data_IF_982243184007
#
_entry.id   IF_982243184007
#
_cell.length_a   1.000
_cell.length_b   1.000
_cell.length_c   1.000
_cell.angle_alpha   90.00
_cell.angle_beta   90.00
_cell.angle_gamma   90.00
#
_symmetry.space_group_name_H-M   'P 1'
#
loop_
_entity.id
_entity.type
_entity.pdbx_description
1 polymer ?
#
# COMPACT_ATOMS: atom_id res chain seq x y z
N UNK A 1 -64.82 -2.57 44.57
CA UNK A 1 -64.59 -1.32 43.66
C UNK A 1 -65.42 -1.73 42.88
N UNK A 2 -66.75 -0.75 42.55
CA UNK A 2 -67.47 -0.65 41.53
C UNK A 2 -67.52 -1.51 40.05
N UNK A 3 -68.70 -2.13 39.84
CA UNK A 3 -69.60 -2.14 38.83
C UNK A 3 -69.06 -1.73 37.54
N UNK A 4 -70.01 -2.95 36.97
CA UNK A 4 -71.28 -3.46 36.35
C UNK A 4 -71.49 -3.05 34.82
N UNK A 5 -71.36 -4.12 33.59
CA UNK A 5 -72.22 -4.22 32.25
C UNK A 5 -72.42 -2.73 31.29
N UNK A 6 -72.48 -3.32 30.01
CA UNK A 6 -73.43 -3.07 28.99
C UNK A 6 -73.17 -3.62 27.98
N UNK A 7 -74.32 -4.26 27.03
CA UNK A 7 -74.32 -4.68 26.09
C UNK A 7 -75.17 -3.16 25.06
N UNK A 8 -74.94 -2.74 23.93
CA UNK A 8 -75.62 -2.28 23.22
C UNK A 8 -74.88 -1.96 21.89
N UNK A 9 -74.80 -2.63 20.80
CA UNK A 9 -76.61 -2.64 19.50
C UNK A 9 -76.97 -1.45 18.84
N UNK A 10 -76.32 -1.34 17.31
CA UNK A 10 -76.52 -0.22 16.41
C UNK A 10 -76.25 -0.50 15.12
N UNK A 11 -76.15 -1.05 14.12
CA UNK A 11 -77.62 -1.29 13.28
C UNK A 11 -77.21 -0.16 11.87
N UNK A 12 -77.54 -0.75 10.31
CA UNK A 12 -77.85 0.23 9.57
C UNK A 12 -76.36 1.20 9.43
N UNK A 13 -76.50 1.43 7.45
CA UNK A 13 -76.46 0.19 5.98
C UNK A 13 -76.00 1.04 4.75
N UNK A 14 -75.42 0.54 4.61
CA UNK A 14 -75.49 0.57 2.59
C UNK A 14 -74.64 0.88 1.76
N UNK A 15 -74.64 0.30 0.48
CA UNK A 15 -74.14 0.52 -1.08
C UNK A 15 -72.89 1.01 -0.59
N UNK A 16 -72.57 0.53 -1.86
CA UNK A 16 -71.06 0.02 -2.47
C UNK A 16 -70.23 1.60 -3.23
N UNK A 17 -69.47 1.41 -4.03
CA UNK A 17 -68.98 1.92 -5.47
C UNK A 17 -67.50 1.58 -4.84
N UNK A 18 -67.22 1.25 -5.98
CA UNK A 18 -65.70 0.39 -6.59
C UNK A 18 -65.10 1.26 -6.45
N UNK A 19 -63.78 0.93 -6.14
CA UNK A 19 -62.72 1.18 -6.29
C UNK A 19 -61.34 0.76 -5.72
N UNK A 20 -60.55 -0.08 -6.36
CA UNK A 20 -59.17 -1.16 -6.40
C UNK A 20 -58.27 -0.10 -6.40
N UNK A 21 -57.76 0.51 -5.31
CA UNK A 21 -56.47 1.43 -5.93
C UNK A 21 -55.45 0.31 -7.02
N UNK A 22 -55.28 0.60 -7.76
CA UNK A 22 -54.08 -0.03 -8.82
C UNK A 22 -52.92 -0.69 -8.07
N UNK A 23 -52.53 -2.01 -8.44
CA UNK A 23 -51.39 -2.30 -7.84
C UNK A 23 -50.23 -1.18 -8.07
N UNK A 24 -49.98 -0.73 -7.01
CA UNK A 24 -48.65 0.34 -7.12
C UNK A 24 -47.40 -0.92 -7.28
N UNK A 25 -47.02 -0.96 -8.84
CA UNK A 25 -45.59 -1.82 -9.50
C UNK A 25 -45.14 -0.67 -8.52
N UNK A 26 -44.31 -1.52 -7.75
CA UNK A 26 -43.19 -1.28 -6.93
C UNK A 26 -42.44 -1.47 -8.49
N UNK A 27 -41.79 -0.63 -8.59
CA UNK A 27 -40.56 -0.34 -9.87
C UNK A 27 -39.32 -0.72 -8.66
N UNK A 28 -39.24 -1.60 -8.41
CA UNK A 28 -37.81 -2.59 -7.75
C UNK A 28 -36.57 -1.54 -8.65
N UNK A 29 -36.06 -0.56 -8.20
CA UNK A 29 -35.03 0.38 -9.05
C UNK A 29 -34.25 -0.93 -9.10
N UNK A 30 -33.42 -1.75 -10.07
CA UNK A 30 -33.31 -2.94 -10.80
C UNK A 30 -32.42 -2.78 -9.66
N UNK A 31 -31.17 -3.45 -9.30
CA UNK A 31 -30.05 -3.67 -8.74
C UNK A 31 -29.18 -3.08 -10.19
N UNK A 32 -28.92 -2.44 -10.23
CA UNK A 32 -28.13 -2.46 -11.87
C UNK A 32 -26.65 -3.49 -11.62
N UNK A 33 -26.97 -4.67 -12.58
CA UNK A 33 -25.22 -5.54 -12.60
C UNK A 33 -24.35 -4.82 -13.35
N UNK A 34 -23.88 -4.12 -12.06
CA UNK A 34 -22.63 -3.51 -12.22
C UNK A 34 -21.36 -4.10 -13.43
N UNK A 35 -22.10 -5.47 -13.77
CA UNK A 35 -21.15 -6.40 -14.58
C UNK A 35 -19.92 -7.15 -13.63
N UNK A 36 -19.10 -8.40 -14.23
CA UNK A 36 -17.64 -8.40 -14.00
C UNK A 36 -17.60 -7.76 -12.92
N UNK A 37 -17.27 -8.75 -11.79
CA UNK A 37 -15.66 -7.62 -11.13
C UNK A 37 -14.65 -8.31 -11.57
N UNK A 38 -14.38 -8.18 -12.93
CA UNK A 38 -12.65 -8.50 -13.53
C UNK A 38 -11.92 -6.85 -14.22
N UNK A 39 -11.23 -7.01 -14.05
CA UNK A 39 -9.88 -5.74 -14.42
C UNK A 39 -9.82 -6.01 -15.88
N UNK A 40 -9.49 -5.19 -16.47
CA UNK A 40 -8.91 -5.33 -17.64
C UNK A 40 -7.38 -5.69 -17.86
N UNK A 41 -6.56 -6.32 -18.34
CA UNK A 41 -5.54 -7.31 -17.77
C UNK A 41 -4.07 -6.13 -18.04
N UNK A 42 -4.59 -4.82 -19.11
CA UNK A 42 -3.43 -4.14 -18.97
C UNK A 42 -3.55 -3.02 -17.48
N UNK A 43 -4.36 -2.32 -17.46
CA UNK A 43 -5.10 -1.66 -15.78
C UNK A 43 -4.72 -2.68 -14.37
N UNK A 44 -5.09 -4.42 -14.62
CA UNK A 44 -4.86 -4.95 -13.52
C UNK A 44 -3.01 -5.25 -13.45
N UNK A 45 -2.29 -5.16 -14.62
CA UNK A 45 -1.27 -4.74 -14.23
C UNK A 45 -0.42 -3.32 -13.66
N UNK A 46 -0.77 -2.37 -14.52
CA UNK A 46 -0.87 -1.36 -13.84
C UNK A 46 -1.28 -1.00 -11.72
N UNK A 47 -1.99 -1.75 -11.17
CA UNK A 47 -2.18 -1.73 -10.17
C UNK A 47 -1.70 -2.82 -9.56
N UNK A 48 -1.16 -3.93 -9.82
CA UNK A 48 0.20 -4.92 -9.21
C UNK A 48 0.92 -4.09 -9.46
N UNK A 49 2.01 -3.28 -10.55
CA UNK A 49 2.92 -2.47 -9.75
C UNK A 49 2.89 -1.52 -9.04
N UNK A 50 1.74 -0.84 -9.39
CA UNK A 50 2.05 0.65 -8.55
C UNK A 50 1.07 0.66 -7.70
N UNK A 51 -0.28 -0.13 -7.52
CA UNK A 51 -1.22 0.58 -6.37
C UNK A 51 -1.15 -0.44 -5.18
N UNK A 52 -1.02 -2.37 -5.81
CA UNK A 52 -1.32 -2.69 -5.14
C UNK A 52 -0.41 -2.95 -3.60
N UNK A 53 0.50 -2.23 -3.62
CA UNK A 53 1.56 -2.52 -2.95
C UNK A 53 0.98 -1.62 -1.19
N UNK A 54 0.68 -0.28 -1.55
CA UNK A 54 -0.31 -0.05 -0.24
C UNK A 54 -2.08 -0.27 -0.44
N UNK A 55 -2.63 -0.24 -1.51
CA UNK A 55 -3.75 -0.25 -1.14
C UNK A 55 -3.97 -2.09 -1.94
N UNK A 56 -3.33 -2.82 -0.87
CA UNK A 56 -3.73 -4.39 -0.62
C UNK A 56 -4.77 -4.67 0.47
N UNK A 57 -5.28 -6.01 0.48
CA UNK A 57 -5.92 -6.48 1.42
C UNK A 57 -5.40 -7.30 2.89
N UNK A 58 -5.05 -7.00 3.82
CA UNK A 58 -5.28 -5.98 4.66
C UNK A 58 -4.19 -4.83 3.99
N UNK A 59 -4.85 -3.07 3.97
CA UNK A 59 -4.07 -2.22 3.49
C UNK A 59 -2.98 -2.04 4.04
N UNK A 60 -1.56 -1.37 3.65
CA UNK A 60 -0.60 -0.87 4.33
C UNK A 60 -0.30 0.57 3.99
N UNK A 61 0.92 1.12 4.65
CA UNK A 61 1.46 2.42 4.48
C UNK A 61 0.17 3.59 4.38
N UNK A 62 -0.76 3.27 5.36
CA UNK A 62 -1.72 4.22 5.64
C UNK A 62 -2.33 4.45 4.49
N UNK A 63 -2.97 3.35 3.52
CA UNK A 63 -3.63 3.41 2.77
C UNK A 63 -5.28 3.24 3.31
N UNK A 64 -6.39 4.10 2.93
CA UNK A 64 -7.24 3.38 4.04
C UNK A 64 -8.25 2.65 3.14
N UNK A 65 -7.99 2.10 2.12
CA UNK A 65 -8.81 1.00 1.56
C UNK A 65 -7.67 -0.04 0.52
N UNK A 66 -8.42 -1.06 0.17
CA UNK A 66 -7.91 -1.67 -1.09
C UNK A 66 -8.36 -1.16 -2.51
N UNK A 67 -7.54 -1.65 -3.46
CA UNK A 67 -7.92 -0.60 -4.90
C UNK A 67 -7.23 -2.38 -5.93
N UNK A 68 -7.96 -3.70 -5.75
CA UNK A 68 -7.50 -4.54 -6.32
C UNK A 68 -8.50 -5.42 -6.89
N UNK A 69 -9.40 -4.80 -6.92
CA UNK A 69 -10.95 -5.52 -7.62
C UNK A 69 -11.07 -4.39 -8.29
N UNK A 70 -12.42 -4.43 -9.58
CA UNK A 70 -13.16 -3.20 -9.96
C UNK A 70 -14.24 -2.91 -9.69
N UNK A 71 -14.21 -3.62 -8.55
CA UNK A 71 -15.50 -3.30 -7.68
C UNK A 71 -15.03 -2.50 -6.31
N UNK A 72 -13.75 -2.58 -5.95
CA UNK A 72 -13.26 -1.35 -5.75
C UNK A 72 -13.11 -0.05 -5.64
N UNK A 73 -13.14 -0.07 -7.07
CA UNK A 73 -12.79 0.91 -7.81
C UNK A 73 -14.77 1.83 -7.95
N UNK A 74 -15.29 0.76 -8.23
CA UNK A 74 -16.91 1.15 -8.19
C UNK A 74 -17.35 1.30 -7.15
N UNK A 75 -17.55 1.04 -5.94
CA UNK A 75 -17.66 1.74 -4.44
C UNK A 75 -17.96 3.15 -4.49
N UNK A 76 -18.60 3.87 -3.61
CA UNK A 76 -18.97 5.25 -3.03
C UNK A 76 -17.50 5.60 -2.79
N UNK A 77 -17.22 6.80 -2.58
CA UNK A 77 -16.26 7.44 -2.15
C UNK A 77 -16.15 8.08 -0.87
N UNK A 78 -15.41 7.62 0.39
CA UNK A 78 -15.10 7.73 1.27
C UNK A 78 -15.51 8.93 1.91
N UNK A 79 -14.89 10.06 0.99
CA UNK A 79 -15.16 11.23 1.22
C UNK A 79 -16.70 11.93 0.36
N UNK A 80 -16.57 11.52 -0.55
CA UNK A 80 -17.72 12.02 -1.13
C UNK A 80 -19.03 10.70 -1.49
N UNK A 81 -19.66 10.56 -1.33
CA UNK A 81 -20.84 9.21 -1.27
C UNK A 81 -21.39 9.15 -2.42
N UNK A 82 -21.35 10.67 -3.02
CA UNK A 82 -22.21 10.88 -4.62
C UNK A 82 -21.06 10.48 -5.53
N UNK A 83 -19.73 10.18 -5.51
CA UNK A 83 -18.58 9.74 -6.17
C UNK A 83 -18.38 8.50 -6.15
N UNK A 84 -17.57 7.74 -7.15
CA UNK A 84 -17.30 6.47 -6.75
C UNK A 84 -15.43 6.45 -6.58
N UNK A 85 -15.19 5.80 -5.81
CA UNK A 85 -13.55 5.55 -5.69
C UNK A 85 -12.94 5.58 -6.73
N UNK A 86 -13.30 5.00 -8.11
CA UNK A 86 -12.70 5.63 -9.25
C UNK A 86 -12.54 6.49 -9.49
N UNK A 87 -13.68 7.50 -9.62
CA UNK A 87 -13.46 8.72 -9.84
C UNK A 87 -12.48 9.96 -8.54
N UNK A 88 -12.78 9.27 -7.32
CA UNK A 88 -11.80 10.07 -6.37
C UNK A 88 -10.75 9.37 -7.10
N UNK A 89 -9.85 8.58 -6.94
CA UNK A 89 -8.54 8.29 -7.66
C UNK A 89 -8.63 8.79 -9.24
N UNK A 90 -8.62 9.12 -9.72
CA UNK A 90 -8.45 10.06 -11.05
C UNK A 90 -8.60 11.50 -10.34
N UNK A 91 -9.25 12.30 -9.85
CA UNK A 91 -8.87 13.92 -9.11
C UNK A 91 -7.70 13.56 -8.30
N UNK A 92 -7.25 12.09 -7.52
CA UNK A 92 -6.00 12.33 -6.56
C UNK A 92 -4.55 11.99 -7.65
N UNK A 93 -4.85 11.43 -8.66
CA UNK A 93 -4.36 11.16 -9.48
C UNK A 93 -3.31 12.75 -10.57
N UNK A 94 -4.44 13.63 -10.70
CA UNK A 94 -4.58 14.77 -11.17
C UNK A 94 -3.59 16.35 -10.39
N UNK A 95 -4.17 15.32 -9.19
CA UNK A 95 -3.92 16.21 -8.02
C UNK A 95 -2.44 16.73 -7.54
N UNK A 96 -1.67 18.03 -7.66
CA UNK A 96 -0.41 18.21 -7.34
C UNK A 96 -0.20 18.76 -5.47
N UNK A 97 -0.95 18.97 -4.95
CA UNK A 97 -1.02 19.20 -3.49
C UNK A 97 -1.22 17.88 -2.62
N UNK A 98 -2.19 16.69 -3.30
CA UNK A 98 -2.30 15.98 -2.55
C UNK A 98 -2.43 14.46 -3.62
N UNK A 99 -0.90 14.03 -4.59
CA UNK A 99 -1.12 12.83 -5.63
C UNK A 99 -1.36 11.57 -5.06
N UNK A 100 -1.46 11.04 -6.05
CA UNK A 100 -1.97 9.15 -6.04
C UNK A 100 -0.57 9.19 -7.26
N UNK A 101 0.32 8.12 -6.73
CA UNK A 101 1.02 7.55 -5.28
C UNK A 101 1.42 9.21 -4.82
N UNK A 102 1.49 9.21 -3.73
CA UNK A 102 1.89 9.95 -2.53
C UNK A 102 2.92 10.42 -2.76
N UNK A 103 3.41 11.75 -2.82
CA UNK A 103 4.63 12.38 -3.62
C UNK A 103 6.04 12.34 -2.35
N UNK A 104 6.09 11.34 -1.78
CA UNK A 104 7.31 10.32 -1.13
C UNK A 104 7.40 8.82 -1.82
N UNK A 105 7.04 9.03 -3.14
CA UNK A 105 6.69 7.57 -3.61
C UNK A 105 6.96 8.01 -5.45
N UNK A 106 7.77 7.51 -5.95
CA UNK A 106 8.41 7.58 -7.24
C UNK A 106 6.92 7.96 -8.53
N UNK A 107 6.65 8.99 -9.25
CA UNK A 107 5.73 9.25 -10.55
C UNK A 107 5.29 8.33 -11.14
N UNK A 108 4.13 7.68 -10.93
CA UNK A 108 3.99 6.51 -12.15
C UNK A 108 4.58 6.91 -13.50
N UNK A 109 4.65 6.16 -14.26
CA UNK A 109 5.06 6.12 -15.53
C UNK A 109 4.11 7.00 -16.77
N UNK A 110 4.22 7.56 -17.20
CA UNK A 110 2.71 8.70 -17.92
C UNK A 110 1.68 7.83 -18.98
N UNK A 111 2.74 6.89 -19.70
CA UNK A 111 2.12 6.15 -20.26
C UNK A 111 1.12 5.00 -19.28
N UNK A 112 1.35 4.30 -18.19
CA UNK A 112 0.67 3.48 -17.61
C UNK A 112 -0.35 4.57 -16.76
N UNK A 113 -0.31 6.12 -16.31
CA UNK A 113 -0.70 6.77 -15.57
C UNK A 113 -2.19 7.31 -16.43
N UNK A 114 -1.42 7.51 -17.86
CA UNK A 114 -2.71 7.80 -19.23
C UNK A 114 -3.75 6.37 -19.40
N UNK A 115 -2.83 5.53 -19.13
CA UNK A 115 -3.72 4.07 -19.85
C UNK A 115 -4.97 3.76 -18.17
N UNK A 116 -4.40 4.05 -16.63
CA UNK A 116 -5.63 3.94 -15.64
C UNK A 116 -6.44 5.01 -15.97
N UNK A 117 -6.19 6.17 -15.77
CA UNK A 117 -6.88 7.69 -16.14
C UNK A 117 -7.65 7.50 -16.98
N UNK A 118 -7.68 6.87 -18.38
CA UNK A 118 -8.61 6.50 -19.20
C UNK A 118 -10.01 5.62 -18.87
N UNK A 119 -8.89 4.12 -18.49
CA UNK A 119 -9.95 3.23 -17.66
C UNK A 119 -11.33 3.40 -17.11
N UNK A 120 -10.52 4.39 -16.19
CA UNK A 120 -11.47 5.33 -14.51
C UNK A 120 -12.07 6.33 -15.47
N UNK A 121 -11.84 7.00 -16.91
CA UNK A 121 -12.83 8.29 -17.25
C UNK A 121 -13.54 7.25 -18.14
N UNK A 122 -13.54 6.38 -18.56
CA UNK A 122 -14.74 5.19 -19.14
C UNK A 122 -15.27 4.66 -18.38
N UNK A 123 -15.64 5.06 -17.27
CA UNK A 123 -16.68 4.21 -16.08
C UNK A 123 -16.21 2.97 -15.77
N UNK A 124 -15.27 2.48 -16.09
CA UNK A 124 -14.82 1.07 -15.50
C UNK A 124 -14.95 0.08 -16.01
N UNK A 125 -15.06 0.02 -17.46
CA UNK A 125 -15.74 -1.41 -17.95
C UNK A 125 -14.92 -2.73 -17.44
N UNK A 126 -15.81 -3.81 -17.59
CA UNK A 126 -15.23 -4.43 -17.02
C UNK A 126 -14.43 -5.36 -18.06
N UNK A 127 -12.81 -6.01 -17.37
CA UNK A 127 -12.11 -6.73 -18.12
C UNK A 127 -12.34 -8.76 -17.99
N UNK A 128 -10.69 -9.08 -18.45
CA UNK A 128 -11.40 -10.42 -18.15
C UNK A 128 -10.61 -11.25 -17.47
N UNK A 129 -9.40 -9.91 -16.80
CA UNK A 129 -8.17 -10.43 -15.97
C UNK A 129 -8.66 -10.91 -14.36
N UNK A 130 -10.03 -10.84 -13.85
CA UNK A 130 -10.32 -10.92 -12.50
C UNK A 130 -9.58 -9.80 -12.05
N UNK A 131 -9.43 -9.93 -10.56
CA UNK A 131 -8.97 -9.00 -9.80
C UNK A 131 -7.91 -9.60 -9.00
N UNK A 132 -6.37 -8.52 -8.48
CA UNK A 132 -5.51 -9.03 -7.70
C UNK A 132 -6.02 -10.09 -6.80
N UNK A 133 -5.19 -11.46 -6.49
CA UNK A 133 -5.05 -11.93 -5.09
C UNK A 133 -5.03 -11.51 -3.62
N UNK A 134 -6.05 -11.47 -2.93
CA UNK A 134 -6.41 -11.11 -1.77
C UNK A 134 -4.66 -11.96 -1.06
N UNK A 135 -4.53 -10.94 0.06
CA UNK A 135 -3.37 -11.16 1.05
C UNK A 135 -2.11 -10.64 0.57
N UNK A 136 -1.43 -10.40 1.31
CA UNK A 136 0.34 -10.37 1.36
C UNK A 136 0.54 -10.71 0.12
N UNK A 137 1.76 -9.67 -0.95
CA UNK A 137 2.31 -10.88 -2.21
C UNK A 137 2.97 -11.35 -1.74
N UNK A 138 3.45 -12.60 -2.67
CA UNK A 138 4.17 -13.37 -2.25
C UNK A 138 5.96 -12.69 -2.17
N UNK A 139 6.55 -13.50 -0.93
CA UNK A 139 7.80 -13.27 -0.60
C UNK A 139 8.33 -13.63 -1.94
N UNK A 140 9.34 -13.30 -2.76
CA UNK A 140 10.45 -13.84 -3.80
C UNK A 140 11.58 -13.55 -3.73
N UNK A 141 12.45 -13.96 -4.37
CA UNK A 141 13.96 -13.78 -4.41
C UNK A 141 14.45 -13.42 -5.87
N UNK A 142 14.25 -12.19 -6.25
CA UNK A 142 14.55 -11.52 -7.72
C UNK A 142 15.41 -12.23 -8.26
N UNK A 143 16.57 -12.71 -7.57
CA UNK A 143 18.04 -12.57 -7.88
C UNK A 143 18.17 -14.17 -8.45
N UNK A 144 17.14 -15.13 -7.47
CA UNK A 144 17.53 -16.54 -7.37
C UNK A 144 18.45 -16.57 -6.47
N UNK A 145 19.41 -15.82 -5.69
CA UNK A 145 20.29 -16.37 -5.06
C UNK A 145 20.37 -15.86 -3.74
N UNK A 146 20.20 -16.76 -2.97
CA UNK A 146 20.43 -16.72 -1.40
C UNK A 146 21.72 -17.23 -0.43
N UNK A 147 21.74 -16.14 0.13
CA UNK A 147 22.83 -15.56 1.11
C UNK A 147 23.21 -17.31 2.01
N UNK A 148 24.53 -17.29 1.99
CA UNK A 148 24.79 -18.32 3.23
C UNK A 148 26.50 -17.82 3.48
N UNK A 149 27.04 -18.19 4.71
CA UNK A 149 28.41 -17.69 4.76
C UNK A 149 29.52 -18.11 4.15
N UNK A 150 29.33 -18.77 3.21
CA UNK A 150 30.36 -19.21 1.74
C UNK A 150 30.16 -17.89 1.31
N UNK A 151 28.85 -17.22 0.59
CA UNK A 151 29.20 -16.13 0.09
C UNK A 151 29.28 -14.94 0.67
N UNK A 152 29.34 -14.37 1.54
CA UNK A 152 30.07 -13.52 1.98
C UNK A 152 29.50 -13.30 3.61
N UNK A 153 30.51 -12.62 4.50
CA UNK A 153 30.79 -12.45 6.06
C UNK A 153 31.00 -10.98 6.11
N UNK A 154 30.74 -10.29 7.43
CA UNK A 154 30.89 -9.42 7.81
C UNK A 154 30.07 -8.18 7.31
N UNK A 155 30.08 -7.39 6.34
CA UNK A 155 29.11 -6.36 6.04
C UNK A 155 28.19 -7.15 4.70
N UNK A 156 28.60 -8.30 4.20
CA UNK A 156 27.72 -8.84 3.27
C UNK A 156 26.43 -9.56 3.76
N UNK A 157 27.20 -10.00 5.24
CA UNK A 157 25.84 -11.13 5.87
C UNK A 157 24.73 -10.83 6.10
N UNK A 158 24.16 -11.77 5.73
CA UNK A 158 22.58 -12.00 6.15
C UNK A 158 21.58 -10.51 5.83
N UNK A 159 21.21 -10.45 4.51
CA UNK A 159 20.86 -9.18 3.94
C UNK A 159 19.06 -9.87 3.96
N UNK A 160 19.08 -8.54 4.42
CA UNK A 160 17.39 -8.37 4.97
C UNK A 160 16.70 -8.91 6.92
N UNK A 161 17.98 -9.37 7.27
CA UNK A 161 17.58 -9.71 8.85
C UNK A 161 17.86 -8.31 9.07
N UNK A 162 17.36 -8.28 10.84
CA UNK A 162 17.00 -7.54 11.36
C UNK A 162 18.43 -7.52 12.16
N UNK A 163 19.44 -6.86 11.28
CA UNK A 163 21.10 -6.44 12.14
C UNK A 163 21.18 -5.84 13.05
N UNK A 164 21.01 -4.82 13.47
CA UNK A 164 21.60 -4.07 14.77
C UNK A 164 20.48 -5.11 16.06
N UNK A 165 19.29 -5.25 15.64
CA UNK A 165 19.55 -6.09 16.98
C UNK A 165 19.24 -7.53 17.11
N UNK A 166 20.55 -8.06 16.55
CA UNK A 166 21.27 -9.01 16.45
C UNK A 166 22.60 -9.11 17.28
N UNK A 167 23.24 -7.68 15.97
CA UNK A 167 24.32 -7.45 16.70
C UNK A 167 24.74 -6.72 18.66
N UNK A 168 24.09 -6.34 18.63
CA UNK A 168 23.20 -5.68 20.06
C UNK A 168 23.35 -6.76 21.32
N UNK A 169 23.04 -7.87 21.01
CA UNK A 169 23.46 -9.19 21.66
C UNK A 169 24.80 -10.08 21.33
N UNK A 170 25.03 -10.19 19.95
CA UNK A 170 26.11 -10.75 19.95
C UNK A 170 27.13 -10.39 19.51
N UNK A 171 27.35 -9.12 18.82
CA UNK A 171 28.95 -8.68 18.34
C UNK A 171 28.17 -6.53 18.84
N UNK A 172 28.54 -6.00 19.98
CA UNK A 172 28.18 -4.76 20.23
C UNK A 172 29.08 -3.82 19.57
N UNK A 173 30.50 -3.77 19.32
CA UNK A 173 31.11 -3.53 18.68
C UNK A 173 31.14 -2.66 17.86
N UNK A 174 30.23 -3.58 16.77
CA UNK A 174 29.82 -3.63 15.35
C UNK A 174 27.87 -3.62 15.16
N UNK A 175 27.10 -2.84 16.31
CA UNK A 175 25.88 -2.91 16.17
C UNK A 175 25.59 -1.23 15.60
N UNK A 176 26.46 -0.65 14.66
CA UNK A 176 26.12 0.23 13.78
C UNK A 176 24.65 1.08 14.31
N UNK A 177 24.14 2.17 14.32
CA UNK A 177 22.98 2.74 14.78
C UNK A 177 22.23 2.82 13.09
N UNK A 178 22.59 3.30 12.09
CA UNK A 178 22.24 2.96 11.36
C UNK A 178 22.20 1.85 10.40
N UNK A 179 21.45 0.18 10.15
CA UNK A 179 21.76 -1.09 9.70
C UNK A 179 20.24 -1.39 8.64
N UNK A 180 20.60 -1.79 7.51
CA UNK A 180 19.59 -1.97 6.33
C UNK A 180 19.94 -2.72 5.32
N UNK A 181 19.03 -3.42 4.40
CA UNK A 181 19.40 -3.59 3.12
C UNK A 181 18.47 -3.21 2.07
N UNK A 182 19.08 -3.33 1.42
CA UNK A 182 18.38 -2.24 -0.02
C UNK A 182 17.88 -3.31 -1.24
N UNK A 183 17.04 -3.81 -1.35
CA UNK A 183 16.23 -4.98 -2.35
C UNK A 183 15.93 -4.17 -3.94
N UNK A 184 15.95 -5.31 -4.86
CA UNK A 184 15.15 -4.74 -6.48
C UNK A 184 13.77 -4.77 -6.20
N UNK A 185 13.12 -5.80 -5.43
CA UNK A 185 11.78 -5.51 -5.27
C UNK A 185 11.43 -5.64 -3.72
N UNK A 186 9.78 -5.10 -3.48
CA UNK A 186 9.82 -5.13 -2.23
C UNK A 186 9.24 -6.00 -1.01
N UNK A 187 9.26 -7.12 -1.95
CA UNK A 187 8.58 -8.38 -0.88
C UNK A 187 9.70 -10.17 -1.49
N UNK A 188 10.92 -9.24 -0.98
CA UNK A 188 12.70 -10.25 -0.77
C UNK A 188 12.24 -11.46 0.54
N UNK A 189 12.59 -12.47 0.27
CA UNK A 189 13.27 -12.90 1.38
C UNK A 189 14.18 -12.66 2.13
N UNK A 190 14.07 -13.11 3.84
CA UNK A 190 15.35 -13.54 4.35
C UNK A 190 16.23 -13.60 4.20
N UNK A 191 17.70 -13.18 3.66
CA UNK A 191 18.64 -13.94 3.11
C UNK A 191 18.93 -13.78 1.22
N UNK A 192 17.76 -12.79 1.02
CA UNK A 192 17.97 -13.04 -0.60
C UNK A 192 18.97 -12.24 -0.77
N UNK A 193 19.73 -12.27 -1.93
CA UNK A 193 21.14 -11.63 -1.97
C UNK A 193 20.72 -10.71 -3.44
N UNK A 194 20.67 -9.39 -2.65
CA UNK A 194 20.19 -8.35 -4.17
C UNK A 194 20.95 -8.25 -5.16
N UNK A 195 22.38 -8.41 -5.17
CA UNK A 195 23.69 -8.47 -6.35
C UNK A 195 23.36 -7.21 -6.79
N UNK A 196 23.10 -5.92 -5.77
CA UNK A 196 23.15 -4.77 -6.68
C UNK A 196 24.85 -4.11 -7.38
N UNK A 197 24.72 -3.79 -8.53
CA UNK A 197 26.14 -2.95 -8.98
C UNK A 197 27.34 -2.75 -8.06
N UNK A 198 28.45 -2.90 -8.32
CA UNK A 198 29.63 -2.08 -7.49
C UNK A 198 30.34 -1.52 -8.33
N UNK A 199 30.67 -0.35 -8.78
CA UNK A 199 30.16 0.31 -7.06
C UNK A 199 28.76 0.95 -7.18
N UNK A 200 27.66 0.75 -6.32
CA UNK A 200 26.71 0.75 -6.30
C UNK A 200 26.54 2.75 -6.03
N UNK A 201 25.52 3.11 -7.12
CA UNK A 201 24.93 4.28 -7.57
C UNK A 201 23.68 4.79 -6.65
N UNK A 202 23.59 4.02 -5.86
CA UNK A 202 22.09 3.85 -5.02
C UNK A 202 22.35 4.46 -3.75
N UNK A 203 21.31 5.31 -2.70
CA UNK A 203 21.93 6.44 -1.88
C UNK A 203 20.87 5.85 -0.95
N UNK A 204 21.00 5.38 0.23
CA UNK A 204 20.03 5.69 1.45
C UNK A 204 20.84 7.22 2.80
N UNK A 205 19.79 8.26 2.16
CA UNK A 205 19.61 9.74 2.96
C UNK A 205 18.91 9.38 3.80
N UNK A 206 19.67 9.84 5.17
CA UNK A 206 18.86 9.77 6.36
C UNK A 206 18.75 11.50 6.70
N UNK A 207 17.85 11.79 7.14
CA UNK A 207 17.19 13.15 7.25
C UNK A 207 16.57 13.42 8.72
N UNK A 208 16.94 14.65 8.84
CA UNK A 208 16.17 15.00 10.13
C UNK A 208 15.08 15.65 9.36
N UNK A 209 14.02 16.35 10.43
CA UNK A 209 12.86 16.43 10.53
C UNK A 209 12.40 18.04 9.97
N UNK A 210 13.26 18.68 8.93
CA UNK A 210 13.35 19.60 8.58
C UNK A 210 13.99 19.31 7.13
N UNK A 211 13.89 17.96 6.66
CA UNK A 211 14.27 17.32 5.38
C UNK A 211 15.84 17.64 4.52
N UNK A 212 16.43 18.35 5.75
CA UNK A 212 18.34 17.91 6.04
C UNK A 212 18.62 16.80 5.92
N UNK A 213 19.57 16.43 4.43
CA UNK A 213 20.03 14.95 4.38
C UNK A 213 21.58 15.23 5.65
N UNK A 214 21.81 14.53 6.23
CA UNK A 214 22.40 14.60 7.90
C UNK A 214 23.54 13.47 7.50
N UNK A 215 23.24 12.40 6.59
CA UNK A 215 24.43 11.12 6.91
C UNK A 215 23.94 10.52 5.11
N UNK A 216 24.53 10.41 4.03
CA UNK A 216 24.39 9.05 2.95
C UNK A 216 25.06 7.93 3.25
N UNK A 217 24.22 6.99 3.12
CA UNK A 217 24.85 5.49 3.00
C UNK A 217 24.88 5.34 1.45
N UNK A 218 25.94 3.73 1.69
CA UNK A 218 25.95 3.71 0.17
C UNK A 218 25.71 1.82 0.19
N UNK A 219 24.74 1.17 -0.18
CA UNK A 219 24.70 -0.51 -0.05
C UNK A 219 25.68 -1.19 -0.76
N UNK A 220 25.96 -2.00 -0.56
CA UNK A 220 27.08 -2.79 -1.07
C UNK A 220 26.50 -3.52 -2.44
N UNK A 221 27.11 -4.87 -2.16
CA UNK A 221 26.35 -5.53 -3.41
C UNK A 221 25.78 -6.75 -2.93
N UNK A 222 25.62 -6.70 -1.60
CA UNK A 222 24.68 -7.71 -1.08
C UNK A 222 23.44 -6.33 -0.37
N UNK A 223 23.37 -5.29 -1.03
CA UNK A 223 22.38 -4.70 -0.58
C UNK A 223 22.35 -3.58 0.89
N UNK A 224 23.41 -4.33 1.95
CA UNK A 224 23.66 -4.23 3.25
C UNK A 224 24.42 -2.75 3.05
N UNK A 225 23.63 -1.83 4.05
CA UNK A 225 24.34 -0.77 4.50
C UNK A 225 24.35 -0.62 6.43
N UNK A 226 25.33 0.68 6.38
CA UNK A 226 25.83 0.34 8.26
C UNK A 226 26.15 1.93 8.04
N UNK A 227 25.72 2.62 8.89
CA UNK A 227 26.51 3.82 9.74
C UNK A 227 27.80 3.61 9.76
N UNK A 228 28.53 4.88 10.35
CA UNK A 228 30.30 4.01 10.78
C UNK A 228 30.37 4.50 12.86
N UNK A 229 29.25 5.02 13.23
CA UNK A 229 28.73 4.90 14.10
C UNK A 229 27.79 4.41 15.26
N UNK A 230 28.06 3.90 16.40
CA UNK A 230 27.10 3.16 17.37
C UNK A 230 25.72 4.10 17.71
N UNK A 231 25.70 5.16 17.31
CA UNK A 231 24.59 6.26 18.28
C UNK A 231 24.38 7.39 16.87
N UNK A 232 23.50 8.15 16.55
CA UNK A 232 22.90 9.37 16.07
C UNK A 232 23.96 10.43 15.78
N UNK A 233 24.55 10.97 15.19
CA UNK A 233 25.06 12.15 15.53
C UNK A 233 24.08 13.53 15.50
N UNK A 234 22.84 13.41 15.36
CA UNK A 234 21.99 14.25 15.42
C UNK A 234 20.52 14.16 15.50
N UNK A 235 19.76 14.82 16.38
CA UNK A 235 18.87 14.52 17.08
C UNK A 235 17.83 13.56 16.15
N UNK A 236 17.11 12.95 17.09
CA UNK A 236 15.91 12.30 16.56
C UNK A 236 15.02 12.70 16.57
N UNK A 237 13.38 12.46 15.73
CA UNK A 237 13.52 11.02 15.06
C UNK A 237 14.57 11.56 13.59
N UNK A 238 13.95 10.62 12.76
CA UNK A 238 14.39 10.96 10.91
C UNK A 238 13.91 10.34 10.41
N UNK A 239 13.77 10.97 8.59
CA UNK A 239 13.29 10.10 7.78
C UNK A 239 14.37 9.10 6.98
N UNK A 240 14.19 8.29 6.18
CA UNK A 240 15.03 8.29 4.60
C UNK A 240 14.14 7.91 3.82
N UNK A 241 15.20 8.24 2.73
CA UNK A 241 15.16 8.56 1.38
C UNK A 241 15.76 7.61 0.93
N UNK A 242 15.48 6.88 0.02
CA UNK A 242 16.18 5.51 -0.97
C UNK A 242 16.41 7.02 -2.68
N UNK A 243 17.02 6.82 -3.01
CA UNK A 243 17.21 7.37 -4.01
C UNK A 243 18.10 6.19 -4.86
N UNK A 244 17.62 5.60 -6.07
CA UNK A 244 17.98 4.87 -7.00
C UNK A 244 19.28 5.48 -8.14
N UNK A 245 19.41 4.36 -8.62
CA UNK A 245 20.63 4.98 -9.67
C UNK A 245 20.24 5.90 -10.98
N UNK A 246 19.21 5.81 -11.04
CA UNK A 246 18.51 7.18 -11.95
C UNK A 246 18.21 7.97 -11.53
N UNK A 247 18.45 8.47 -9.84
CA UNK A 247 18.06 10.00 -9.29
C UNK A 247 16.57 9.90 -8.91
N UNK A 248 15.59 8.34 -9.62
CA UNK A 248 14.50 8.46 -8.73
C UNK A 248 14.78 8.10 -7.25
N UNK A 249 13.65 8.25 -6.76
CA UNK A 249 13.38 8.55 -5.47
C UNK A 249 12.30 7.69 -4.31
N UNK A 250 12.30 7.52 -3.22
CA UNK A 250 11.08 6.86 -2.45
C UNK A 250 11.80 7.62 -1.05
N UNK A 251 10.66 8.15 -0.36
CA UNK A 251 11.25 8.69 1.08
C UNK A 251 9.80 7.86 2.07
N UNK A 252 10.26 7.71 3.28
CA UNK A 252 9.20 7.29 3.99
C UNK A 252 8.60 8.30 4.73
N UNK A 253 7.21 7.71 4.85
CA UNK A 253 5.95 8.76 4.93
C UNK A 253 5.53 9.19 6.29
N UNK A 254 6.32 8.59 7.51
CA UNK A 254 6.45 8.49 8.62
C UNK A 254 7.82 8.68 9.84
N UNK A 255 8.34 9.44 10.19
CA UNK A 255 9.51 9.44 11.04
C UNK A 255 9.66 8.59 11.65
N UNK A 256 10.67 8.13 12.23
CA UNK A 256 11.49 6.60 12.95
C UNK A 256 12.39 7.12 13.80
N UNK A 257 12.32 6.38 14.92
CA UNK A 257 13.84 6.61 16.20
C UNK A 257 14.47 5.13 16.60
N UNK A 258 14.19 4.10 15.33
CA UNK A 258 15.01 2.91 15.72
C UNK A 258 15.35 2.87 13.82
N UNK A 259 17.09 2.54 14.41
CA UNK A 259 18.10 2.72 13.22
C UNK A 259 17.84 0.96 12.67
N UNK A 260 17.61 0.28 13.36
CA UNK A 260 17.66 -0.97 12.48
C UNK A 260 16.47 -1.07 11.57
N UNK A 261 16.74 -0.79 10.63
CA UNK A 261 15.64 -0.35 9.22
C UNK A 261 14.80 -1.74 8.74
N UNK A 262 15.89 -3.13 8.91
CA UNK A 262 14.89 -4.33 8.46
C UNK A 262 13.76 -4.84 9.64
N UNK A 263 13.83 -4.34 10.82
CA UNK A 263 12.99 -4.34 11.48
C UNK A 263 11.76 -3.95 11.37
N UNK A 264 11.56 -3.06 10.60
CA UNK A 264 10.44 -2.52 10.10
C UNK A 264 9.67 -3.34 8.51
N UNK A 265 11.20 -2.43 7.79
CA UNK A 265 11.37 -3.01 6.39
C UNK A 265 11.76 -4.90 6.22
N UNK A 266 10.65 -6.30 6.92
CA UNK A 266 10.66 -7.00 6.45
C UNK A 266 9.82 -7.58 5.65
N UNK A 267 10.06 -8.55 4.63
CA UNK A 267 9.44 -9.31 3.28
C UNK A 267 7.97 -9.03 3.27
N UNK A 268 7.19 -8.44 4.26
CA UNK A 268 6.00 -8.10 4.38
C UNK A 268 5.70 -7.02 4.34
N UNK A 269 6.80 -6.08 5.03
CA UNK A 269 6.72 -5.07 6.05
C UNK A 269 6.38 -5.03 7.31
N UNK A 270 6.50 -4.50 8.63
CA UNK A 270 5.76 -4.60 9.57
C UNK A 270 5.60 -2.98 9.89
N UNK A 271 5.09 -2.72 10.86
CA UNK A 271 4.69 -1.47 11.72
C UNK A 271 4.33 -0.33 10.78
N UNK A 272 3.68 -1.22 9.74
CA UNK A 272 2.86 0.01 8.43
C UNK A 272 3.99 0.27 7.12
N UNK A 273 5.26 -0.09 7.58
CA UNK A 273 6.20 0.19 6.49
C UNK A 273 5.66 -1.18 5.22
N UNK A 274 5.43 -1.05 4.22
CA UNK A 274 4.95 -1.77 3.08
C UNK A 274 5.21 -2.87 2.23
N UNK A 275 6.66 -3.07 3.02
CA UNK A 275 7.67 -4.36 2.74
C UNK A 275 9.30 -3.69 3.02
N UNK A 276 10.22 -4.63 1.92
CA UNK A 276 11.54 -3.80 2.06
C UNK A 276 11.79 -2.88 1.65
N UNK A 277 13.29 -1.87 2.00
CA UNK A 277 13.44 -0.76 1.24
C UNK A 277 13.75 -1.39 0.24
N UNK A 278 12.97 -0.94 -1.01
CA UNK A 278 13.26 -1.33 -2.36
C UNK A 278 13.12 -0.30 -3.10
N UNK A 279 14.08 -0.30 -4.20
CA UNK A 279 14.46 0.37 -5.42
C UNK A 279 13.28 1.06 -5.76
N UNK A 280 13.16 2.32 -5.82
CA UNK A 280 12.37 3.47 -6.70
C UNK A 280 11.93 3.02 -8.04
#
# INVERSE_FOLDING_TARGET
MTRWTWKALLLCGALGCSAEPEMAVVLDAGVVDPGPDSLPCDVQAVIAERCAYCHTTPAKAYAPMALQARSDFQRASMVDAQSSMGQRSLTRMKDAQSPMPPASEPPMPEAERALLMGWLESGMPAGTCGSLPAGPAPTTCASGSIWSEASGTGAYMAPGIACRSCHLEQAPSVAYFFMGTVFPTLHEADGCDPRLQEPSNVKVEILDLEDQVRLTLVPNSAGNFMSTTLQPSFPMPYRARLVGPDGTSRMMAAPQSNGDCNSCHTEQGAQNAPGRIALP
#
